data_IF_466140873048
#
_entry.id   IF_466140873048
#
_cell.length_a   1.000
_cell.length_b   1.000
_cell.length_c   1.000
_cell.angle_alpha   90.00
_cell.angle_beta   90.00
_cell.angle_gamma   90.00
#
_symmetry.space_group_name_H-M   'P 1'
#
loop_
_entity.id
_entity.type
_entity.pdbx_description
1 polymer ?
#
# COMPACT_ATOMS: atom_id res chain seq x y z
N UNK A 1 38.33 14.74 -11.78
CA UNK A 1 37.59 13.97 -10.85
C UNK A 1 37.48 12.40 -11.60
N UNK A 2 38.30 11.49 -11.08
CA UNK A 2 38.08 10.20 -11.27
C UNK A 2 37.18 9.55 -11.99
N UNK A 3 36.65 9.05 -13.00
CA UNK A 3 35.45 8.62 -13.65
C UNK A 3 35.30 7.31 -13.30
N UNK A 4 34.63 6.79 -11.85
CA UNK A 4 33.99 6.14 -11.50
C UNK A 4 33.24 4.89 -12.26
N UNK A 5 33.04 3.44 -12.40
CA UNK A 5 32.44 2.68 -13.33
C UNK A 5 30.84 2.57 -11.93
N UNK A 6 29.94 2.42 -13.05
CA UNK A 6 28.78 2.07 -12.06
C UNK A 6 29.13 0.47 -10.91
N UNK A 7 30.15 -0.14 -11.94
CA UNK A 7 30.58 -1.35 -11.18
C UNK A 7 31.68 -1.15 -9.96
N UNK A 8 32.65 0.38 -9.86
CA UNK A 8 33.10 0.09 -8.87
C UNK A 8 32.25 1.12 -7.82
N UNK A 9 31.35 0.93 -7.40
CA UNK A 9 30.50 1.65 -6.20
C UNK A 9 30.29 0.45 -5.54
N UNK A 10 29.96 0.99 -4.45
CA UNK A 10 30.05 -0.21 -3.15
C UNK A 10 28.09 -0.41 -3.48
N UNK A 11 28.06 -1.58 -2.86
CA UNK A 11 26.59 -1.75 -3.08
C UNK A 11 26.04 -2.00 -1.88
N UNK A 12 24.32 -0.98 -2.24
CA UNK A 12 23.91 -0.75 -1.45
C UNK A 12 23.06 -2.58 -0.51
N UNK A 13 23.34 -2.75 0.51
CA UNK A 13 23.10 -4.12 1.14
C UNK A 13 21.54 -3.53 2.02
N UNK A 14 21.06 -2.73 2.21
CA UNK A 14 19.77 -2.27 2.44
C UNK A 14 18.26 -2.50 1.66
N UNK A 15 17.16 -2.08 1.67
CA UNK A 15 16.57 -1.97 1.05
C UNK A 15 16.19 -0.24 0.83
N UNK A 16 15.96 0.02 -0.37
CA UNK A 16 16.08 0.99 -1.14
C UNK A 16 14.55 1.71 -0.34
N UNK A 17 15.28 2.87 0.31
CA UNK A 17 14.02 4.04 0.67
C UNK A 17 13.31 5.07 -0.21
N UNK A 18 11.92 5.32 0.47
CA UNK A 18 11.23 6.36 -1.09
C UNK A 18 11.94 7.44 -1.56
N UNK A 19 12.53 8.12 -0.45
CA UNK A 19 13.82 9.19 -0.81
C UNK A 19 14.94 9.11 -1.78
N UNK A 20 15.07 7.13 -1.82
CA UNK A 20 16.42 7.29 -2.54
C UNK A 20 16.25 7.71 -4.33
N UNK A 21 17.65 7.43 -4.98
CA UNK A 21 17.52 7.95 -5.86
C UNK A 21 18.45 6.74 -7.03
N UNK A 22 17.26 6.77 -8.19
CA UNK A 22 17.82 5.96 -9.49
C UNK A 22 17.92 6.57 -10.72
N UNK A 23 19.83 6.86 -11.26
CA UNK A 23 19.77 7.23 -12.33
C UNK A 23 19.53 6.35 -13.25
N UNK A 24 18.77 7.34 -14.27
CA UNK A 24 18.28 6.35 -15.39
C UNK A 24 18.32 6.97 -16.72
N UNK A 25 18.50 6.57 -18.03
CA UNK A 25 18.77 6.93 -19.39
C UNK A 25 17.58 7.61 -19.87
N UNK A 26 16.87 8.30 -20.24
CA UNK A 26 15.69 9.01 -20.83
C UNK A 26 16.50 8.77 -22.43
N UNK A 27 15.86 7.87 -23.04
CA UNK A 27 16.33 7.49 -24.18
C UNK A 27 15.57 8.46 -25.83
N UNK A 28 14.46 9.16 -24.91
CA UNK A 28 13.35 9.79 -25.51
C UNK A 28 14.05 11.71 -25.84
N UNK A 29 15.01 11.80 -24.11
CA UNK A 29 15.41 13.04 -24.45
C UNK A 29 16.76 13.15 -25.19
N UNK A 30 17.04 13.32 -26.25
CA UNK A 30 18.56 13.42 -26.78
C UNK A 30 19.67 14.90 -26.71
N UNK A 31 18.38 15.35 -25.81
CA UNK A 31 18.95 16.99 -25.70
C UNK A 31 20.54 16.90 -25.12
N UNK A 32 21.20 16.39 -24.14
CA UNK A 32 22.38 15.82 -23.45
C UNK A 32 23.20 15.13 -24.28
N UNK A 33 22.54 13.91 -25.09
CA UNK A 33 23.68 13.62 -26.42
C UNK A 33 22.48 12.49 -26.85
N UNK A 34 23.07 12.32 -28.23
CA UNK A 34 22.15 11.18 -29.23
C UNK A 34 22.26 9.78 -28.65
N UNK A 35 22.65 9.37 -27.13
CA UNK A 35 22.16 7.88 -26.26
C UNK A 35 20.88 7.99 -25.68
N UNK A 36 20.63 9.75 -25.14
CA UNK A 36 19.78 9.98 -24.66
C UNK A 36 20.10 10.21 -23.70
N UNK A 37 19.18 11.31 -22.75
CA UNK A 37 20.13 11.81 -21.46
C UNK A 37 19.70 11.45 -19.71
N UNK A 38 21.03 11.51 -19.18
CA UNK A 38 20.82 10.97 -17.85
C UNK A 38 20.03 11.87 -16.89
N UNK A 39 19.06 11.00 -16.18
CA UNK A 39 18.01 12.15 -15.27
C UNK A 39 18.08 11.16 -13.90
N UNK A 40 17.62 11.77 -12.95
CA UNK A 40 17.35 10.87 -12.10
C UNK A 40 16.00 10.72 -11.74
N UNK A 41 15.56 9.10 -11.26
CA UNK A 41 14.24 8.57 -10.90
C UNK A 41 14.13 8.66 -9.46
N UNK A 42 13.05 9.10 -9.01
CA UNK A 42 12.71 8.89 -7.48
C UNK A 42 12.20 7.69 -7.51
N UNK A 43 12.59 6.81 -6.22
CA UNK A 43 12.13 5.50 -6.29
C UNK A 43 10.29 5.43 -5.76
N UNK A 44 9.93 6.64 -5.31
CA UNK A 44 8.76 6.35 -4.79
C UNK A 44 8.01 6.11 -6.18
N UNK A 45 8.12 5.91 -7.50
CA UNK A 45 7.41 6.34 -8.60
C UNK A 45 7.98 4.20 -9.14
N UNK A 46 8.22 3.56 -8.59
CA UNK A 46 8.42 2.17 -8.63
C UNK A 46 8.23 1.70 -7.58
N UNK A 47 7.59 0.13 -7.96
CA UNK A 47 7.15 -0.33 -6.61
C UNK A 47 7.67 -0.72 -5.44
N UNK A 48 7.31 -0.42 -4.41
CA UNK A 48 7.54 -0.28 -2.86
C UNK A 48 6.76 -0.93 -1.87
N UNK A 49 6.95 -1.04 -0.62
CA UNK A 49 6.63 -1.64 0.42
C UNK A 49 6.36 -0.98 1.50
N UNK A 50 5.58 -0.25 1.98
CA UNK A 50 5.29 0.31 3.18
C UNK A 50 4.81 -0.23 4.59
N UNK A 51 5.17 -0.06 5.66
CA UNK A 51 4.99 -0.60 6.47
C UNK A 51 3.91 0.63 7.75
N UNK A 52 2.24 -0.24 8.07
CA UNK A 52 1.80 0.88 8.53
C UNK A 52 0.99 0.44 10.29
N UNK A 53 1.43 0.58 11.21
CA UNK A 53 1.23 0.15 12.57
C UNK A 53 -0.49 0.54 12.56
N UNK A 54 -1.02 -0.45 13.24
CA UNK A 54 -2.74 -0.02 13.26
C UNK A 54 -2.77 -0.35 14.74
N UNK A 55 -3.04 0.62 15.64
CA UNK A 55 -3.05 -0.21 17.33
C UNK A 55 -4.59 -0.27 17.22
N UNK A 56 -4.94 -0.90 18.75
CA UNK A 56 -6.24 -1.28 19.23
C UNK A 56 -7.02 -0.30 18.87
N UNK A 57 -6.86 1.21 18.94
CA UNK A 57 -7.33 1.93 19.18
C UNK A 57 -8.42 2.31 17.73
N UNK A 58 -6.80 1.83 16.71
CA UNK A 58 -7.26 2.31 15.56
C UNK A 58 -8.88 1.15 14.76
N UNK A 59 -8.48 -0.26 15.35
CA UNK A 59 -9.45 -1.01 15.30
C UNK A 59 -10.76 -0.50 15.54
N UNK A 60 -10.61 -0.37 16.73
CA UNK A 60 -11.75 0.30 17.52
C UNK A 60 -12.98 0.77 16.80
N UNK A 61 -12.14 1.78 16.18
CA UNK A 61 -12.80 2.92 14.92
C UNK A 61 -12.63 2.94 13.59
N UNK A 62 -12.47 1.70 13.37
CA UNK A 62 -12.42 1.58 11.78
C UNK A 62 -13.61 1.61 11.16
N UNK A 63 -15.09 0.89 11.65
CA UNK A 63 -16.06 1.21 11.30
C UNK A 63 -16.39 2.61 11.14
N UNK A 64 -16.22 3.74 11.57
CA UNK A 64 -16.52 5.01 11.71
C UNK A 64 -15.47 5.85 11.01
N UNK A 65 -14.25 5.70 11.46
CA UNK A 65 -13.00 6.52 10.98
C UNK A 65 -11.88 5.49 9.99
N UNK A 66 -12.13 5.24 8.65
CA UNK A 66 -11.07 4.66 7.92
C UNK A 66 -10.34 5.14 7.36
N UNK A 67 -9.04 3.93 8.10
CA UNK A 67 -7.91 4.40 8.38
C UNK A 67 -6.79 4.48 7.09
N UNK A 68 -6.68 5.41 6.61
CA UNK A 68 -6.08 5.64 5.29
C UNK A 68 -4.26 4.84 5.74
N UNK A 69 -3.90 4.21 4.35
CA UNK A 69 -3.18 3.05 4.45
C UNK A 69 -1.53 3.69 3.68
N UNK A 70 -1.83 3.91 2.43
CA UNK A 70 -1.19 5.20 1.13
C UNK A 70 -1.48 6.29 1.58
N UNK A 71 -1.14 7.53 1.49
CA UNK A 71 -1.67 8.77 0.54
C UNK A 71 -2.06 8.80 -1.13
N UNK A 72 -2.97 10.04 -1.20
CA UNK A 72 -3.37 10.15 -2.54
C UNK A 72 -2.16 11.16 -3.31
N UNK A 73 -1.84 10.75 -4.37
CA UNK A 73 -0.69 11.46 -5.10
C UNK A 73 -1.52 12.07 -6.24
N UNK A 74 -1.53 13.74 -6.37
CA UNK A 74 -1.78 14.28 -7.51
C UNK A 74 -1.59 13.87 -8.62
N UNK A 75 -2.31 13.56 -10.08
CA UNK A 75 -1.96 13.57 -11.25
C UNK A 75 -1.80 11.49 -11.17
N UNK A 76 -2.16 10.83 -10.32
CA UNK A 76 -1.47 9.07 -9.57
C UNK A 76 -2.82 8.04 -9.40
N UNK A 77 -2.74 7.19 -10.09
CA UNK A 77 -3.14 6.16 -9.54
C UNK A 77 -2.34 5.41 -8.52
N UNK A 78 -2.89 4.58 -7.60
CA UNK A 78 -1.73 4.12 -6.66
C UNK A 78 -2.51 2.41 -7.00
N UNK A 79 -1.42 2.09 -7.95
CA UNK A 79 -1.56 0.25 -7.94
C UNK A 79 -0.94 -0.62 -6.64
N UNK A 80 -1.68 -1.09 -6.20
CA UNK A 80 -1.77 -1.84 -4.96
C UNK A 80 -1.61 -3.13 -5.67
N UNK A 81 -0.37 -4.02 -5.22
CA UNK A 81 0.10 -5.67 -5.69
C UNK A 81 -0.37 -6.01 -4.87
N UNK A 82 0.02 -6.04 -3.43
CA UNK A 82 -0.32 -7.06 -2.02
C UNK A 82 -0.57 -6.35 -1.11
N UNK A 83 -1.45 -6.82 0.15
CA UNK A 83 -1.10 -6.23 1.41
C UNK A 83 -1.03 -7.97 2.21
N UNK A 84 -0.41 -7.38 3.26
CA UNK A 84 -0.17 -8.42 4.10
C UNK A 84 -0.54 -8.00 5.41
N UNK A 85 -0.50 -8.58 6.74
CA UNK A 85 -1.47 -7.95 7.74
C UNK A 85 -0.48 -9.13 8.99
N UNK A 86 -0.04 -8.46 9.81
CA UNK A 86 0.53 -9.55 10.77
C UNK A 86 -0.10 -8.94 12.22
N UNK A 87 -1.20 -9.78 12.39
CA UNK A 87 -1.43 -9.68 13.92
C UNK A 87 -1.23 -10.34 14.62
N UNK A 88 -0.70 -9.12 15.99
CA UNK A 88 -0.83 -9.69 17.55
C UNK A 88 -2.04 -9.71 17.80
N UNK A 89 -2.32 -10.76 19.07
CA UNK A 89 -3.70 -10.87 19.15
C UNK A 89 -3.79 -11.37 20.68
N UNK A 90 -4.02 -10.52 22.10
CA UNK A 90 -4.06 -10.71 23.43
C UNK A 90 -5.27 -11.06 23.94
N UNK A 91 -6.28 -10.84 23.10
CA UNK A 91 -7.57 -10.97 24.14
C UNK A 91 -8.62 -12.40 23.58
N UNK A 92 -10.11 -12.30 23.80
CA UNK A 92 -10.85 -13.12 23.20
C UNK A 92 -10.98 -12.89 21.69
N UNK A 93 -11.87 -13.48 20.93
CA UNK A 93 -12.09 -13.48 19.56
C UNK A 93 -13.28 -12.05 19.62
N UNK A 94 -12.99 -11.26 18.52
CA UNK A 94 -14.10 -10.30 18.39
C UNK A 94 -15.14 -11.12 17.87
N UNK A 95 -16.47 -10.69 18.83
CA UNK A 95 -17.20 -11.46 18.61
C UNK A 95 -18.53 -10.20 17.39
N UNK A 96 -17.96 -8.84 17.21
CA UNK A 96 -18.66 -7.93 16.54
C UNK A 96 -19.01 -9.24 15.01
N UNK A 97 -18.20 -9.63 14.91
CA UNK A 97 -17.97 -10.30 13.37
C UNK A 97 -17.51 -9.27 12.17
N UNK A 98 -16.91 -8.49 12.56
CA UNK A 98 -16.97 -7.21 11.27
C UNK A 98 -15.75 -8.32 10.05
N UNK A 99 -15.88 -7.13 8.98
CA UNK A 99 -15.30 -7.29 7.73
C UNK A 99 -14.52 -6.28 7.66
N UNK A 100 -13.37 -7.07 7.43
CA UNK A 100 -12.06 -5.81 6.99
C UNK A 100 -11.80 -5.47 5.53
N UNK A 101 -11.97 -4.79 5.25
CA UNK A 101 -11.61 -4.15 3.81
C UNK A 101 -10.95 -3.07 3.41
N UNK A 102 -10.45 -3.35 2.76
CA UNK A 102 -9.62 -2.48 1.31
C UNK A 102 -10.09 -1.80 0.59
N UNK A 103 -9.94 -0.49 0.46
CA UNK A 103 -10.62 0.56 -0.36
C UNK A 103 -10.36 1.67 -0.92
N UNK A 104 -10.36 2.13 -1.78
CA UNK A 104 -10.21 3.43 -2.60
C UNK A 104 -11.22 4.49 -2.32
N UNK A 105 -12.16 3.92 -1.78
CA UNK A 105 -13.35 4.64 -1.76
C UNK A 105 -13.94 4.23 -0.21
N UNK A 106 -13.53 4.81 0.80
CA UNK A 106 -13.90 4.85 2.23
C UNK A 106 -14.96 5.04 2.36
N UNK A 107 -15.79 4.19 3.22
CA UNK A 107 -17.27 4.37 3.37
C UNK A 107 -18.23 3.65 1.98
N UNK A 108 -17.94 3.29 1.32
CA UNK A 108 -18.19 2.92 -0.02
C UNK A 108 -18.38 1.27 0.61
N UNK A 109 -19.36 0.53 1.15
CA UNK A 109 -19.77 -0.76 0.90
C UNK A 109 -19.58 -1.48 -0.05
N UNK A 110 -20.08 -1.19 -0.96
CA UNK A 110 -19.98 -1.84 -2.34
C UNK A 110 -18.63 -1.70 -3.67
N UNK A 111 -18.16 -0.84 -3.14
CA UNK A 111 -16.59 -0.44 -3.70
C UNK A 111 -15.26 -1.01 -3.25
N UNK A 112 -14.78 -2.41 -2.68
CA UNK A 112 -14.04 -2.42 -2.20
C UNK A 112 -12.66 -2.84 -3.12
N UNK A 113 -11.36 -3.13 -2.47
CA UNK A 113 -10.40 -3.56 -3.34
C UNK A 113 -10.35 -5.10 -2.88
N UNK A 114 -10.58 -5.28 -1.36
CA UNK A 114 -10.73 -6.62 -0.87
C UNK A 114 -11.54 -7.01 0.14
N UNK A 115 -12.69 -7.76 0.36
CA UNK A 115 -13.18 -7.63 1.89
C UNK A 115 -12.85 -9.23 2.46
N UNK A 116 -12.22 -9.12 3.96
CA UNK A 116 -11.92 -9.96 4.67
C UNK A 116 -12.99 -9.95 5.61
N UNK A 117 -13.92 -11.25 5.38
CA UNK A 117 -15.53 -11.95 6.32
C UNK A 117 -15.25 -12.02 7.56
N UNK A 118 -15.89 -11.96 8.54
CA UNK A 118 -15.39 -12.32 10.17
C UNK A 118 -14.25 -12.07 10.02
N UNK A 119 -13.34 -10.90 9.86
CA UNK A 119 -12.02 -10.76 10.55
C UNK A 119 -12.28 -10.84 12.07
N UNK A 120 -11.17 -11.88 12.40
CA UNK A 120 -10.84 -11.44 14.06
C UNK A 120 -11.68 -12.42 14.62
N UNK A 121 -12.26 -13.39 13.77
CA UNK A 121 -13.65 -14.03 14.64
C UNK A 121 -12.74 -15.36 14.38
N UNK A 122 -13.14 -16.09 16.03
CA UNK A 122 -12.72 -17.44 16.71
C UNK A 122 -10.79 -17.76 16.21
N UNK A 123 -10.49 -18.19 16.86
CA UNK A 123 -8.69 -18.45 17.01
C UNK A 123 -8.06 -18.17 15.88
N UNK A 124 -8.15 -16.71 15.60
CA UNK A 124 -7.21 -16.00 14.83
C UNK A 124 -5.79 -15.29 15.74
N UNK A 125 -5.69 -16.04 16.72
CA UNK A 125 -4.44 -15.42 17.35
C UNK A 125 -3.13 -15.29 16.94
N UNK A 126 -2.20 -14.16 16.55
CA UNK A 126 -1.26 -13.97 16.31
C UNK A 126 -1.12 -14.36 14.38
N UNK A 127 -1.97 -14.07 13.87
CA UNK A 127 -2.26 -14.64 12.62
C UNK A 127 -1.55 -13.54 11.40
N UNK A 128 -0.75 -14.77 10.88
CA UNK A 128 -0.61 -13.38 9.63
C UNK A 128 -1.49 -13.54 8.06
N UNK A 129 -2.21 -12.79 7.71
CA UNK A 129 -3.01 -12.52 6.71
C UNK A 129 -1.91 -12.24 5.48
N UNK A 130 -1.86 -12.66 4.48
CA UNK A 130 -1.54 -12.29 2.70
C UNK A 130 -2.84 -12.46 1.70
N UNK A 131 -3.25 -11.25 1.40
CA UNK A 131 -4.04 -10.90 0.28
C UNK A 131 -3.49 -10.44 -1.22
N UNK A 132 -3.44 -11.19 -2.21
CA UNK A 132 -2.66 -11.07 -3.45
C UNK A 132 -3.81 -10.38 -4.21
N UNK A 133 -3.64 -9.68 -5.85
CA UNK A 133 -4.33 -8.44 -6.43
C UNK A 133 -5.71 -10.04 -6.78
N UNK A 134 -6.98 -10.28 -6.04
CA UNK A 134 -7.60 -10.11 -7.11
C UNK A 134 -8.98 -9.41 -6.26
N UNK A 135 -9.25 -8.40 -7.31
CA UNK A 135 -9.96 -7.36 -6.62
C UNK A 135 -11.57 -7.52 -6.90
N UNK A 136 -12.15 -8.23 -5.68
CA UNK A 136 -13.49 -8.84 -6.02
C UNK A 136 -14.52 -8.60 -6.73
N UNK A 137 -14.40 -6.93 -6.70
CA UNK A 137 -15.80 -6.18 -7.42
C UNK A 137 -14.81 -5.01 -7.55
N UNK A 138 -14.49 -4.52 -8.46
CA UNK A 138 -13.85 -2.87 -9.18
C UNK A 138 -14.60 -2.91 -10.33
N UNK A 139 -15.54 -2.51 -10.29
CA UNK A 139 -16.47 -1.73 -11.58
C UNK A 139 -16.30 -0.97 -11.76
N UNK A 140 -15.43 -0.18 -11.04
CA UNK A 140 -14.99 0.81 -11.34
C UNK A 140 -14.03 1.75 -12.60
N UNK A 141 -14.28 3.05 -13.04
CA UNK A 141 -13.31 2.97 -14.15
C UNK A 141 -12.00 3.88 -14.03
N UNK A 142 -11.39 4.16 -14.71
CA UNK A 142 -10.32 4.28 -14.31
C UNK A 142 -10.03 6.06 -13.82
N UNK A 143 -10.86 6.97 -14.28
CA UNK A 143 -11.42 8.04 -13.60
C UNK A 143 -11.20 8.01 -11.86
N UNK A 144 -12.19 7.00 -11.79
CA UNK A 144 -12.65 6.91 -10.35
C UNK A 144 -11.32 6.92 -9.33
N UNK A 145 -10.38 6.20 -9.96
CA UNK A 145 -9.67 5.53 -9.10
C UNK A 145 -7.91 6.79 -8.72
N UNK A 146 -8.12 8.05 -9.90
CA UNK A 146 -7.48 8.49 -10.07
C UNK A 146 -7.35 9.99 -8.66
N UNK A 147 -6.12 10.18 -8.32
CA UNK A 147 -6.04 10.59 -7.06
C UNK A 147 -6.54 10.47 -5.64
N UNK A 148 -6.92 9.11 -5.72
CA UNK A 148 -7.51 8.10 -4.97
C UNK A 148 -6.41 8.23 -3.77
N UNK A 149 -6.71 8.27 -2.26
CA UNK A 149 -5.96 7.00 -1.08
C UNK A 149 -6.41 5.94 -1.36
N UNK A 150 -5.31 4.93 -0.51
CA UNK A 150 -5.77 3.59 -0.63
C UNK A 150 -5.87 3.46 0.85
N UNK A 151 -7.37 2.86 1.59
CA UNK A 151 -7.54 2.72 3.20
C UNK A 151 -7.89 2.03 3.39
N UNK A 152 -8.28 1.44 4.72
CA UNK A 152 -8.30 0.46 5.50
C UNK A 152 -9.95 0.54 6.04
N UNK A 153 -10.58 -0.16 6.10
CA UNK A 153 -11.86 -0.36 7.05
C UNK A 153 -12.60 -1.31 7.01
N UNK A 154 -13.63 -1.12 8.20
CA UNK A 154 -13.95 -2.00 8.55
C UNK A 154 -16.00 -2.19 8.54
N UNK A 155 -16.81 -3.44 8.70
CA UNK A 155 -18.08 -3.38 8.29
C UNK A 155 -19.32 -2.74 9.54
N UNK A 156 -17.90 -2.79 10.60
CA UNK A 156 -18.66 -2.11 12.10
C UNK A 156 -17.34 -2.44 12.61
N UNK A 157 -17.34 -1.44 13.56
CA UNK A 157 -15.70 -1.27 15.06
C UNK A 157 -16.01 -2.56 15.52
N UNK A 158 -14.72 -2.66 15.60
CA UNK A 158 -14.10 -4.21 16.43
C UNK A 158 -14.11 -4.08 17.82
N UNK A 159 -14.47 -4.78 18.63
CA UNK A 159 -14.28 -4.74 20.10
C UNK A 159 -12.82 -4.75 20.38
N UNK A 160 -12.00 -4.54 20.38
CA UNK A 160 -10.32 -4.83 20.20
C UNK A 160 -9.71 -5.76 20.42
N UNK A 161 -8.92 -5.75 21.20
CA UNK A 161 -7.75 -6.87 22.36
C UNK A 161 -6.77 -7.20 21.22
N UNK A 162 -6.76 -6.48 20.14
CA UNK A 162 -5.50 -6.76 18.71
C UNK A 162 -5.11 -5.63 17.88
N UNK A 163 -3.87 -5.62 17.27
CA UNK A 163 -2.85 -4.31 16.54
C UNK A 163 -2.51 -5.27 15.94
N UNK A 164 -2.46 -4.74 14.35
CA UNK A 164 -1.11 -5.30 12.98
C UNK A 164 0.16 -4.11 13.18
N UNK A 165 0.49 -5.10 12.43
CA UNK A 165 1.52 -4.29 11.20
C UNK A 165 0.91 -4.59 9.84
N UNK A 166 0.51 -3.52 9.14
CA UNK A 166 0.16 -3.91 7.89
C UNK A 166 1.42 -3.28 6.83
N UNK A 167 1.72 -4.32 5.62
CA UNK A 167 2.97 -4.24 4.79
C UNK A 167 1.24 -3.71 3.47
N UNK A 168 1.63 -2.87 2.50
CA UNK A 168 1.44 -2.52 1.37
C UNK A 168 2.24 -2.45 0.34
N UNK A 169 2.53 -3.04 -0.64
CA UNK A 169 3.22 -3.46 -1.43
C UNK A 169 2.52 -2.63 -3.07
N UNK A 170 2.97 -1.59 -3.40
CA UNK A 170 2.27 -0.90 -4.47
C UNK A 170 3.18 0.42 -5.30
N UNK A 171 2.49 0.86 -6.13
CA UNK A 171 3.23 2.07 -7.13
C UNK A 171 2.35 2.86 -7.31
N UNK A 172 2.77 4.06 -7.67
CA UNK A 172 2.37 5.37 -8.45
C UNK A 172 2.06 5.05 -9.70
N UNK A 173 0.82 4.85 -10.22
CA UNK A 173 1.09 4.83 -12.04
C UNK A 173 0.48 6.46 -12.58
N UNK A 174 1.18 6.85 -13.17
CA UNK A 174 0.67 7.96 -14.06
C UNK A 174 -0.52 7.54 -14.13
N UNK A 175 -1.65 8.73 -14.86
CA UNK A 175 -2.57 8.47 -15.71
C UNK A 175 -2.28 9.84 -16.52
N UNK A 176 -2.42 9.21 -17.55
CA UNK A 176 -2.40 9.71 -18.79
C UNK A 176 -3.42 10.26 -19.78
#
# INVERSE_FOLDING_TARGET
MANQRLTDKTELAEQVGSGDLLMVVDVNDTTGSASGTSKKQDFKYLMQTDKISVSNADFQDLGTNPKTLIGALSGYMISVFRVTILCTHAAPDDSAGASLRFTYFPGDATHYWYEYRRFMNASQFNTSFCFAPFPSQIGTCKSSLLNKSFSMESSADFNGGFSADVYVTYAYTKVL
#
